data_IF_413206542367
#
_entry.id   IF_413206542367
#
_cell.length_a   1.000
_cell.length_b   1.000
_cell.length_c   1.000
_cell.angle_alpha   90.00
_cell.angle_beta   90.00
_cell.angle_gamma   90.00
#
_symmetry.space_group_name_H-M   'P 1'
#
loop_
_entity.id
_entity.type
_entity.pdbx_description
1 polymer ?
#
# COMPACT_ATOMS: atom_id res chain seq x y z
N UNK A 1 8.25 -20.19 4.71
CA UNK A 1 7.09 -19.51 4.13
C UNK A 1 6.28 -18.43 5.10
N UNK A 2 5.97 -17.31 3.79
CA UNK A 2 5.24 -16.77 5.15
C UNK A 2 3.66 -16.90 5.55
N UNK A 3 3.16 -16.27 6.78
CA UNK A 3 1.99 -16.76 7.17
C UNK A 3 1.29 -15.71 6.61
N UNK A 4 0.02 -15.76 6.52
CA UNK A 4 -1.60 -14.85 5.81
C UNK A 4 -2.31 -15.24 6.83
N UNK A 5 -2.86 -14.07 7.25
CA UNK A 5 -3.90 -13.74 8.24
C UNK A 5 -5.22 -12.83 7.33
N UNK A 6 -6.52 -13.90 8.21
CA UNK A 6 -7.38 -12.92 7.97
C UNK A 6 -7.87 -12.47 6.46
N UNK A 7 -7.63 -13.31 5.08
CA UNK A 7 -7.73 -13.67 3.97
C UNK A 7 -8.94 -13.22 3.32
N UNK A 8 -9.93 -13.88 4.33
CA UNK A 8 -11.50 -13.90 3.97
C UNK A 8 -11.62 -12.42 4.36
N UNK A 9 -11.30 -11.43 4.81
CA UNK A 9 -11.25 -9.91 4.56
C UNK A 9 -11.36 -9.24 3.44
N UNK A 10 -10.75 -9.88 2.36
CA UNK A 10 -10.04 -9.37 1.14
C UNK A 10 -11.68 -8.84 0.65
N UNK A 11 -11.60 -7.88 0.05
CA UNK A 11 -12.95 -7.64 -0.23
C UNK A 11 -12.92 -8.53 -1.99
N UNK A 12 -14.60 -9.02 -2.40
CA UNK A 12 -14.76 -9.07 -3.99
C UNK A 12 -14.25 -7.65 -4.90
N UNK A 13 -13.85 -8.18 -5.77
CA UNK A 13 -13.51 -7.01 -6.72
C UNK A 13 -11.87 -6.10 -6.39
N UNK A 14 -11.94 -5.37 -7.38
CA UNK A 14 -10.67 -4.27 -7.17
C UNK A 14 -11.31 -3.92 -5.66
N UNK A 15 -9.68 -3.30 -5.59
CA UNK A 15 -9.57 -2.72 -4.20
C UNK A 15 -8.01 -1.95 -4.22
N UNK A 16 -7.95 -1.28 -3.31
CA UNK A 16 -6.94 -0.57 -2.93
C UNK A 16 -6.13 -0.99 -1.66
N UNK A 17 -5.33 -1.88 -1.70
CA UNK A 17 -4.10 -2.44 -0.53
C UNK A 17 -3.26 -1.22 0.08
N UNK A 18 -3.60 -0.91 1.14
CA UNK A 18 -3.15 0.17 1.66
C UNK A 18 -2.25 -0.14 3.25
N UNK A 19 -0.66 -0.01 3.20
CA UNK A 19 -0.15 -0.24 3.97
C UNK A 19 1.53 0.39 4.51
N UNK A 20 1.67 0.38 5.67
CA UNK A 20 3.23 1.20 6.19
C UNK A 20 3.77 0.39 5.29
N UNK A 21 4.71 1.21 5.17
CA UNK A 21 6.06 0.89 4.11
C UNK A 21 7.58 0.69 5.32
N UNK A 22 7.63 -0.40 5.29
CA UNK A 22 8.81 -0.97 6.70
C UNK A 22 9.65 -1.72 6.09
N UNK A 23 9.69 -2.34 4.40
CA UNK A 23 10.90 -2.74 4.13
C UNK A 23 10.59 -2.52 2.23
N UNK A 24 11.66 -2.81 1.73
CA UNK A 24 11.69 -2.60 0.32
C UNK A 24 10.69 -3.55 -0.70
N UNK A 25 11.02 -4.90 -0.45
CA UNK A 25 10.18 -5.90 -0.41
C UNK A 25 8.67 -5.83 -0.48
N UNK A 26 7.99 -5.30 0.79
CA UNK A 26 6.64 -4.92 1.25
C UNK A 26 5.99 -5.42 -0.06
N UNK A 27 6.07 -4.72 -1.18
CA UNK A 27 4.99 -4.93 -2.31
C UNK A 27 4.76 -6.16 -2.61
N UNK A 28 5.64 -6.77 -2.80
CA UNK A 28 5.99 -8.58 -3.19
C UNK A 28 5.49 -9.26 -1.91
N UNK A 29 5.69 -9.09 -0.98
CA UNK A 29 4.84 -9.99 0.09
C UNK A 29 3.43 -9.81 -0.06
N UNK A 30 3.23 -8.15 -0.11
CA UNK A 30 1.51 -7.94 0.03
C UNK A 30 0.71 -8.52 -1.34
N UNK A 31 1.63 -8.47 -2.59
CA UNK A 31 1.04 -9.42 -4.18
C UNK A 31 1.09 -10.67 -3.61
N UNK A 32 1.85 -10.92 -3.06
CA UNK A 32 2.14 -13.04 -2.98
C UNK A 32 0.55 -13.29 -2.00
N UNK A 33 0.37 -12.59 -0.99
CA UNK A 33 -0.53 -12.70 -0.04
C UNK A 33 -1.82 -12.97 -0.44
N UNK A 34 -1.71 -11.75 -1.31
CA UNK A 34 -3.42 -11.44 -2.00
C UNK A 34 -3.51 -12.05 -3.42
N UNK A 35 -2.50 -12.93 -3.72
CA UNK A 35 -2.84 -13.81 -4.85
C UNK A 35 -4.16 -14.73 -4.91
N UNK A 36 -4.60 -14.63 -5.83
CA UNK A 36 -4.66 -14.59 -7.32
C UNK A 36 -4.68 -13.06 -7.42
N UNK A 37 -4.87 -12.15 -6.88
CA UNK A 37 -5.74 -10.97 -7.68
C UNK A 37 -4.36 -10.15 -7.77
N UNK A 38 -3.94 -9.76 -8.85
CA UNK A 38 -3.20 -8.89 -9.67
C UNK A 38 -3.05 -7.42 -9.59
N UNK A 39 -1.89 -6.87 -9.29
CA UNK A 39 -1.95 -5.33 -8.70
C UNK A 39 -0.84 -4.64 -10.31
N UNK A 40 -1.24 -3.68 -9.58
CA UNK A 40 -0.50 -2.11 -10.00
C UNK A 40 -0.14 -1.66 -9.18
N UNK A 41 1.06 -1.01 -9.45
CA UNK A 41 1.86 -0.41 -8.69
C UNK A 41 2.15 1.09 -8.22
N UNK A 42 2.66 1.98 -7.87
CA UNK A 42 3.20 2.99 -8.05
C UNK A 42 4.54 3.17 -7.23
N UNK A 43 5.66 3.60 -8.16
CA UNK A 43 7.05 3.94 -7.94
C UNK A 43 7.88 4.99 -8.47
N UNK A 44 8.61 5.80 -7.96
CA UNK A 44 9.21 6.94 -8.17
C UNK A 44 9.89 6.80 -9.62
N UNK A 45 9.67 7.58 -10.49
CA UNK A 45 10.52 7.44 -12.26
C UNK A 45 11.80 7.73 -12.40
N UNK A 46 12.42 7.92 -11.60
CA UNK A 46 13.74 7.15 -11.34
C UNK A 46 14.47 6.19 -11.60
N UNK A 47 13.61 5.36 -10.74
CA UNK A 47 13.78 3.82 -11.04
C UNK A 47 13.46 3.08 -12.61
N UNK A 48 13.12 3.84 -13.39
CA UNK A 48 12.91 3.43 -14.65
C UNK A 48 13.67 3.94 -15.58
N UNK A 49 15.34 4.47 -15.06
CA UNK A 49 16.31 5.29 -15.76
C UNK A 49 17.17 4.18 -16.10
N UNK A 50 17.14 2.90 -15.23
CA UNK A 50 17.71 1.57 -15.67
C UNK A 50 17.31 0.82 -16.63
N UNK A 51 17.40 0.01 -17.59
CA UNK A 51 16.31 -0.17 -18.43
C UNK A 51 15.89 -1.84 -17.91
N UNK A 52 17.19 -2.78 -17.84
CA UNK A 52 16.25 -3.73 -17.06
C UNK A 52 16.05 -3.99 -15.46
N UNK A 53 15.91 -2.77 -14.96
CA UNK A 53 15.32 -2.36 -14.05
C UNK A 53 13.46 -2.49 -14.72
N UNK A 54 13.75 -0.96 -15.16
CA UNK A 54 12.66 -0.50 -16.16
C UNK A 54 11.60 -1.42 -17.00
N UNK A 55 11.95 -2.52 -17.79
CA UNK A 55 11.94 -3.91 -17.90
C UNK A 55 10.91 -4.31 -17.32
N UNK A 56 11.45 -5.15 -16.16
CA UNK A 56 10.88 -6.10 -15.40
C UNK A 56 9.46 -4.98 -14.63
N UNK A 57 9.54 -3.50 -14.05
CA UNK A 57 8.59 -2.93 -13.38
C UNK A 57 7.56 -2.63 -14.29
N UNK A 58 7.80 -2.54 -15.79
CA UNK A 58 6.76 -2.36 -16.64
C UNK A 58 5.83 -3.64 -16.54
N UNK A 59 6.23 -4.90 -16.55
CA UNK A 59 6.27 -6.03 -16.66
C UNK A 59 5.34 -6.39 -15.42
N UNK A 60 5.48 -5.63 -14.39
CA UNK A 60 4.94 -5.46 -13.07
C UNK A 60 3.95 -5.06 -13.13
N UNK A 61 3.47 -4.30 -13.88
CA UNK A 61 2.44 -3.32 -14.11
C UNK A 61 2.29 -2.03 -13.31
N UNK A 62 3.83 -1.46 -13.21
CA UNK A 62 4.16 -0.64 -12.15
C UNK A 62 3.98 0.74 -13.11
N UNK A 63 3.36 1.85 -12.27
CA UNK A 63 2.84 3.19 -12.57
C UNK A 63 4.66 3.96 -12.47
N UNK A 64 4.74 4.76 -13.39
CA UNK A 64 5.88 5.84 -13.21
C UNK A 64 5.46 6.85 -12.10
N UNK A 65 5.59 7.88 -11.15
CA UNK A 65 5.21 8.52 -10.87
C UNK A 65 6.47 9.87 -10.91
N UNK A 66 6.13 11.26 -11.14
CA UNK A 66 7.01 12.06 -10.37
C UNK A 66 6.32 12.48 -9.32
N UNK A 67 7.65 12.30 -8.08
CA UNK A 67 6.65 12.52 -6.93
C UNK A 67 7.17 13.94 -6.66
N UNK A 68 8.10 14.74 -7.41
CA UNK A 68 8.52 16.16 -7.17
C UNK A 68 7.68 16.89 -7.26
N UNK A 69 7.29 17.12 -8.99
CA UNK A 69 6.53 17.49 -9.39
C UNK A 69 4.97 16.60 -10.10
N UNK A 70 4.08 16.19 -9.07
CA UNK A 70 2.96 15.44 -9.28
C UNK A 70 1.89 15.97 -10.45
N UNK A 71 1.59 15.54 -11.43
CA UNK A 71 1.11 15.55 -12.47
C UNK A 71 -0.12 14.89 -12.40
N UNK A 72 -1.27 15.30 -13.01
CA UNK A 72 -2.82 14.80 -12.47
C UNK A 72 -3.08 12.98 -13.12
N UNK A 73 -1.96 12.99 -14.08
CA UNK A 73 -1.67 11.32 -14.26
C UNK A 73 -1.59 10.37 -13.14
N UNK A 74 -0.99 11.02 -11.66
CA UNK A 74 -0.42 10.15 -10.61
C UNK A 74 -2.08 9.65 -9.88
N UNK A 75 -2.93 9.96 -10.33
CA UNK A 75 -4.67 9.75 -9.81
C UNK A 75 -5.69 9.50 -11.04
N UNK A 76 -5.12 9.64 -12.36
CA UNK A 76 -6.14 9.49 -13.07
C UNK A 76 -5.20 8.23 -13.48
N UNK A 77 -4.28 7.51 -14.18
CA UNK A 77 -4.18 6.21 -14.07
C UNK A 77 -4.58 4.90 -13.32
N UNK A 78 -4.09 5.04 -11.78
CA UNK A 78 -5.07 4.26 -10.82
C UNK A 78 -5.87 4.41 -10.97
N UNK A 79 -7.30 5.28 -11.08
CA UNK A 79 -8.30 5.19 -11.41
C UNK A 79 -8.45 4.42 -11.86
N UNK A 80 -8.11 4.74 -13.95
CA UNK A 80 -8.49 3.80 -15.00
C UNK A 80 -8.34 2.44 -14.82
N UNK A 81 -6.88 1.97 -13.91
CA UNK A 81 -6.49 0.84 -13.86
C UNK A 81 -7.87 0.19 -13.27
N UNK A 82 -8.13 0.76 -11.98
CA UNK A 82 -9.60 -0.06 -10.77
C UNK A 82 -10.43 0.28 -11.55
N UNK A 83 -11.00 0.81 -12.51
CA UNK A 83 -12.11 1.18 -13.33
C UNK A 83 -12.40 0.16 -14.59
N UNK A 84 -11.29 -0.15 -15.10
CA UNK A 84 -11.30 -0.69 -16.09
C UNK A 84 -10.59 -2.10 -16.74
N UNK A 85 -9.88 -2.65 -15.41
CA UNK A 85 -9.51 -4.10 -15.53
C UNK A 85 -9.58 -4.69 -14.49
N UNK A 86 -9.53 -5.68 -14.15
CA UNK A 86 -9.31 -6.54 -12.96
C UNK A 86 -8.21 -6.50 -11.87
N UNK A 87 -7.41 -5.43 -12.20
CA UNK A 87 -6.25 -5.36 -11.34
C UNK A 87 -6.26 -4.82 -10.00
N UNK A 88 -6.26 -4.95 -8.74
CA UNK A 88 -6.15 -4.31 -7.75
C UNK A 88 -4.76 -3.23 -7.84
N UNK A 89 -5.00 -2.17 -6.83
CA UNK A 89 -3.68 -0.92 -6.39
C UNK A 89 -3.10 -1.49 -4.73
N UNK A 90 -1.81 -1.40 -4.89
CA UNK A 90 -0.92 -1.50 -3.92
C UNK A 90 -0.38 -0.46 -3.65
N UNK A 91 -0.69 0.78 -2.75
CA UNK A 91 -0.52 2.09 -2.20
C UNK A 91 0.29 1.75 -0.38
N UNK A 92 1.56 2.47 -0.41
CA UNK A 92 1.93 3.34 0.61
C UNK A 92 1.70 4.25 1.39
N UNK A 93 0.95 4.92 1.59
CA UNK A 93 1.11 6.17 2.37
C UNK A 93 1.91 6.43 3.32
N UNK A 94 2.94 7.06 2.68
CA UNK A 94 4.12 7.81 3.17
C UNK A 94 3.44 8.91 4.48
N UNK A 95 4.05 8.55 5.50
CA UNK A 95 4.39 9.07 6.73
C UNK A 95 5.17 10.60 6.70
N UNK A 96 6.03 10.83 5.55
CA UNK A 96 6.98 12.11 5.64
C UNK A 96 5.82 13.52 5.37
N UNK A 97 6.43 14.23 6.16
CA UNK A 97 5.97 16.01 5.71
C UNK A 97 5.88 16.47 4.31
N UNK A 98 6.92 16.02 3.70
CA UNK A 98 7.16 16.03 1.99
C UNK A 98 5.90 15.44 1.17
N UNK A 99 5.17 14.55 1.23
CA UNK A 99 4.33 13.63 0.61
C UNK A 99 3.41 13.46 0.95
N UNK A 100 2.83 15.18 1.29
CA UNK A 100 1.21 14.91 1.85
C UNK A 100 0.15 14.71 0.19
N UNK A 101 1.05 15.07 -1.31
CA UNK A 101 0.62 14.82 -2.05
C UNK A 101 0.08 13.47 -2.36
N UNK A 102 0.61 12.27 -1.81
CA UNK A 102 0.26 10.77 -2.14
C UNK A 102 -0.16 10.26 -0.73
N UNK A 103 -0.13 10.86 0.23
CA UNK A 103 -1.58 10.52 1.05
C UNK A 103 -2.70 10.77 1.45
N UNK A 104 -3.30 12.29 0.47
CA UNK A 104 -4.12 12.18 -0.47
C UNK A 104 -4.44 11.57 -1.09
N UNK A 105 -3.50 11.04 -1.68
CA UNK A 105 -3.86 10.63 -3.24
C UNK A 105 -4.72 9.30 -3.16
N UNK A 106 -3.86 8.38 -2.25
CA UNK A 106 -4.91 7.21 -1.67
C UNK A 106 -6.44 7.02 -1.48
N UNK A 107 -6.85 8.70 -0.73
CA UNK A 107 -8.21 8.36 -0.19
C UNK A 107 -8.50 9.71 -1.38
N UNK A 108 -8.09 9.72 -2.36
CA UNK A 108 -8.55 10.48 -3.44
C UNK A 108 -8.95 9.55 -5.03
N UNK A 109 -7.88 8.76 -5.27
CA UNK A 109 -8.15 7.40 -5.47
C UNK A 109 -9.30 6.41 -5.50
N UNK A 110 -9.27 6.17 -4.58
CA UNK A 110 -10.32 5.46 -3.81
C UNK A 110 -11.76 6.42 -3.80
N UNK A 111 -12.17 7.23 -3.63
CA UNK A 111 -13.20 8.25 -3.71
C UNK A 111 -13.72 8.19 -5.33
N UNK A 112 -12.54 8.51 -5.84
CA UNK A 112 -13.04 8.71 -7.80
C UNK A 112 -13.72 7.03 -8.49
N UNK A 113 -12.26 6.04 -7.67
CA UNK A 113 -12.13 4.70 -8.35
C UNK A 113 -13.55 3.99 -7.56
N UNK A 114 -13.99 4.47 -6.32
CA UNK A 114 -15.25 3.74 -5.87
C UNK A 114 -14.39 2.11 -5.46
N UNK A 115 -13.20 2.27 -5.17
CA UNK A 115 -12.93 0.97 -4.56
C UNK A 115 -12.35 0.96 -3.34
N UNK A 116 -12.97 0.26 -2.44
CA UNK A 116 -12.48 0.14 -1.11
C UNK A 116 -10.95 0.52 -0.80
N UNK A 117 -10.96 1.07 0.31
CA UNK A 117 -9.31 0.85 0.93
C UNK A 117 -9.24 -0.42 1.71
N UNK A 118 -8.19 -1.17 1.54
CA UNK A 118 -8.17 -2.29 1.99
C UNK A 118 -6.41 -2.61 3.23
N UNK A 119 -6.66 -2.08 4.50
CA UNK A 119 -5.30 -2.08 5.43
C UNK A 119 -4.96 -3.39 5.39
N UNK A 120 -3.77 -3.53 5.49
CA UNK A 120 -2.70 -4.73 5.84
C UNK A 120 -1.34 -4.20 6.08
N UNK A 121 -1.06 -5.05 6.64
CA UNK A 121 0.54 -4.76 7.69
C UNK A 121 1.53 -5.77 7.75
N UNK A 122 2.91 -5.90 7.48
CA UNK A 122 3.55 -6.82 7.87
C UNK A 122 4.25 -7.12 8.51
N UNK A 123 4.84 -7.90 9.61
CA UNK A 123 5.70 -8.21 10.85
C UNK A 123 6.66 -9.40 9.94
N UNK A 124 7.96 -9.30 10.11
CA UNK A 124 8.61 -10.47 9.86
C UNK A 124 9.85 -9.50 9.56
N UNK A 125 11.01 -10.20 9.15
CA UNK A 125 12.02 -9.62 8.74
C UNK A 125 12.52 -8.27 8.59
N UNK A 126 13.14 -7.43 8.79
CA UNK A 126 13.08 -6.57 8.07
C UNK A 126 14.65 -5.76 7.09
N UNK A 127 15.53 -6.57 7.03
CA UNK A 127 16.29 -7.01 6.08
C UNK A 127 16.70 -7.89 5.31
N UNK A 128 17.78 -7.30 4.27
CA UNK A 128 17.59 -9.11 3.39
C UNK A 128 18.32 -10.58 4.26
N UNK A 129 19.42 -9.54 4.92
CA UNK A 129 20.25 -10.79 5.73
C UNK A 129 19.28 -11.80 6.99
N UNK A 130 18.13 -10.94 7.24
CA UNK A 130 17.10 -11.04 8.05
C UNK A 130 16.11 -12.08 8.07
N UNK A 131 16.07 -12.24 6.49
CA UNK A 131 15.08 -12.86 5.59
C UNK A 131 15.78 -14.94 5.51
N UNK A 132 16.87 -14.82 5.91
CA UNK A 132 17.54 -16.42 6.56
C UNK A 132 17.60 -16.63 7.18
N UNK A 133 17.04 -15.81 8.45
CA UNK A 133 16.81 -16.31 9.59
C UNK A 133 15.50 -16.89 9.74
N UNK A 134 15.19 -18.33 10.75
CA UNK A 134 13.35 -18.97 10.77
C UNK A 134 12.65 -18.24 11.51
N UNK A 135 13.08 -16.84 10.89
CA UNK A 135 11.27 -15.69 11.42
C UNK A 135 10.53 -15.98 10.73
N UNK A 136 9.52 -16.29 10.37
CA UNK A 136 8.60 -16.18 9.25
C UNK A 136 8.06 -14.83 9.05
N UNK A 137 7.71 -14.46 8.14
CA UNK A 137 6.71 -13.33 7.77
C UNK A 137 5.75 -13.54 8.06
N UNK A 138 4.65 -12.27 8.83
CA UNK A 138 3.13 -12.57 8.78
C UNK A 138 2.39 -11.35 8.13
N UNK A 139 2.00 -11.28 7.22
CA UNK A 139 0.78 -10.54 6.72
C UNK A 139 -0.23 -10.72 7.51
N UNK A 140 -1.35 -9.57 7.47
CA UNK A 140 -2.95 -9.67 7.94
C UNK A 140 -3.29 -8.61 7.30
N UNK A 141 -4.44 -8.94 7.01
CA UNK A 141 -5.45 -8.18 6.69
C UNK A 141 -6.45 -7.88 7.40
N UNK A 142 -6.60 -6.10 7.06
CA UNK A 142 -8.11 -5.39 8.16
C UNK A 142 -9.01 -5.71 7.14
N UNK A 143 -10.12 -5.01 7.95
CA UNK A 143 -12.05 -4.58 7.27
C UNK A 143 -11.54 -3.61 5.85
N UNK A 144 -12.19 -3.51 4.91
CA UNK A 144 -12.04 -2.87 4.33
C UNK A 144 -12.59 -1.42 4.75
N UNK A 145 -12.13 -0.14 4.01
CA UNK A 145 -12.78 0.85 4.39
C UNK A 145 -13.17 1.45 2.90
N UNK A 146 -14.49 1.47 3.27
CA UNK A 146 -15.27 2.00 2.26
C UNK A 146 -15.57 3.36 2.38
N UNK A 147 -15.05 4.38 1.17
CA UNK A 147 -15.27 6.11 1.17
C UNK A 147 -17.05 5.97 1.31
N UNK A 148 -17.54 7.03 2.14
CA UNK A 148 -18.92 7.52 1.97
C UNK A 148 -18.14 8.31 0.85
N UNK A 149 -19.64 8.72 -0.04
CA UNK A 149 -19.95 9.79 -0.83
C UNK A 149 -19.86 11.11 -0.28
N UNK A 150 -20.34 11.24 1.09
CA UNK A 150 -20.31 12.40 2.26
C UNK A 150 -18.96 12.92 2.50
N UNK A 151 -17.65 11.87 2.35
CA UNK A 151 -16.48 12.61 3.12
C UNK A 151 -16.09 13.54 2.18
N UNK A 152 -15.71 15.00 2.49
CA UNK A 152 -15.21 15.59 1.79
C UNK A 152 -13.66 15.70 1.38
N UNK A 153 -13.76 16.13 -0.13
CA UNK A 153 -12.13 16.09 -0.06
C UNK A 153 -11.56 17.05 0.46
N UNK A 154 -11.70 17.98 1.35
CA UNK A 154 -11.21 18.72 2.18
C UNK A 154 -9.94 18.45 3.04
N UNK A 155 -8.98 19.43 3.68
CA UNK A 155 -7.92 18.47 4.43
C UNK A 155 -8.53 18.03 5.98
N UNK A 156 -9.75 18.27 6.36
CA UNK A 156 -10.29 17.30 7.55
C UNK A 156 -11.13 15.62 7.15
N UNK A 157 -11.76 15.86 5.91
CA UNK A 157 -11.61 14.63 5.40
C UNK A 157 -10.66 13.54 5.06
N UNK A 158 -9.71 14.09 4.52
CA UNK A 158 -8.65 13.08 4.02
C UNK A 158 -8.16 12.77 5.47
N UNK A 159 -8.09 14.01 6.29
CA UNK A 159 -7.52 13.40 7.45
C UNK A 159 -8.20 12.45 8.78
N UNK A 160 -9.02 12.30 8.64
CA UNK A 160 -10.18 11.36 9.00
C UNK A 160 -10.13 10.10 8.52
N UNK A 161 -9.72 10.04 7.40
CA UNK A 161 -9.65 8.85 6.27
C UNK A 161 -8.30 8.08 6.67
N UNK A 162 -7.22 9.33 6.65
CA UNK A 162 -5.86 8.58 7.18
C UNK A 162 -5.85 8.57 8.55
N UNK A 163 -6.83 9.34 9.30
CA UNK A 163 -6.45 8.57 10.60
C UNK A 163 -7.06 7.26 11.03
N UNK A 164 -8.17 6.74 10.00
CA UNK A 164 -8.94 5.41 10.18
C UNK A 164 -8.11 4.50 9.81
N UNK A 165 -7.11 5.01 8.70
CA UNK A 165 -6.17 3.86 7.98
C UNK A 165 -5.00 3.78 8.88
N UNK A 166 -4.08 4.85 9.61
CA UNK A 166 -3.49 4.27 11.13
C UNK A 166 -4.29 3.52 12.15
N UNK A 167 -5.42 3.64 12.70
CA UNK A 167 -5.73 3.33 13.67
C UNK A 167 -5.99 1.69 13.11
N UNK A 168 -6.37 1.50 11.78
CA UNK A 168 -6.42 -0.21 11.18
C UNK A 168 -5.41 -0.69 11.31
N UNK A 169 -4.11 -0.21 11.30
CA UNK A 169 -2.82 -0.65 11.45
C UNK A 169 -2.18 -0.90 12.20
N UNK A 170 -2.51 0.16 13.07
CA UNK A 170 -1.96 -0.23 14.95
C UNK A 170 -3.03 -1.17 15.00
N UNK A 171 -4.25 -1.36 14.77
CA UNK A 171 -4.73 -2.64 15.24
C UNK A 171 -4.67 -4.15 14.64
N UNK A 172 -4.27 -4.26 13.40
CA UNK A 172 -4.04 -5.23 12.52
C UNK A 172 -2.28 -5.74 13.24
N UNK A 173 -1.47 -5.02 13.51
CA UNK A 173 -0.02 -4.80 14.27
C UNK A 173 -0.65 -5.95 15.63
N UNK A 174 -1.17 -5.06 16.69
CA UNK A 174 -1.15 -5.77 17.64
C UNK A 174 -2.12 -7.26 17.92
N UNK A 175 -3.12 -7.44 17.09
CA UNK A 175 -3.64 -8.56 16.39
C UNK A 175 -2.64 -9.63 16.10
N UNK A 176 -1.67 -9.28 15.16
CA UNK A 176 -0.15 -10.10 15.37
C UNK A 176 0.71 -10.64 16.22
N UNK A 177 1.27 -9.35 16.85
CA UNK A 177 1.48 -9.22 18.37
C UNK A 177 1.49 -8.40 18.93
N UNK A 178 0.83 -8.22 20.03
CA UNK A 178 -0.13 -7.34 20.93
C UNK A 178 1.39 -6.48 21.89
N UNK A 179 2.38 -6.75 21.65
CA UNK A 179 3.62 -5.91 22.45
C UNK A 179 4.76 -5.25 21.18
N UNK A 180 4.23 -5.34 19.71
CA UNK A 180 4.47 -4.73 18.51
C UNK A 180 4.95 -3.47 18.62
N UNK A 181 6.09 -3.00 18.27
CA UNK A 181 6.53 -1.43 17.92
C UNK A 181 7.73 -1.91 17.19
N UNK A 182 7.13 -0.82 16.10
CA UNK A 182 7.82 -0.60 14.76
C UNK A 182 9.04 0.02 15.26
N UNK A 183 10.40 -0.44 15.02
CA UNK A 183 11.84 0.85 14.89
C UNK A 183 12.03 0.72 13.50
N UNK A 184 12.01 2.13 12.65
CA UNK A 184 12.22 1.94 11.47
C UNK A 184 14.19 1.42 11.58
N UNK A 185 14.34 0.62 10.55
CA UNK A 185 15.76 0.23 10.93
C UNK A 185 16.83 1.42 10.18
N UNK A 186 16.52 2.82 9.85
CA UNK A 186 16.65 3.73 8.96
C UNK A 186 17.36 4.59 10.11
N UNK A 187 16.67 4.73 11.38
CA UNK A 187 16.29 5.63 12.33
C UNK A 187 18.07 5.60 13.10
N UNK A 188 18.88 4.63 12.97
CA UNK A 188 19.83 4.35 13.56
C UNK A 188 21.10 4.62 12.86
N UNK A 189 21.08 5.75 11.80
CA UNK A 189 22.38 6.47 11.31
C UNK A 189 22.28 7.55 11.43
#
# INVERSE_FOLDING_TARGET
MPKFENKQRIPEGNYILVAPHRTWFDPLYFALAASPKEFAFIAKKELFKNPLLAYVLRHANVLSVDRENPGPSVIKEPVKILQNTDKSLIIFPSGTRHSQALKGGATLIAKLSKAPLLPAVYQGPLTFKSLFSRKKAVINFGDPIYLDKSIKLNEEGQKAVEQQMQDAFDKLDKEINPDFKYVDPSSKK
#
